data_IF_316522650089
#
_entry.id   IF_316522650089
#
_cell.length_a   1.000
_cell.length_b   1.000
_cell.length_c   1.000
_cell.angle_alpha   90.00
_cell.angle_beta   90.00
_cell.angle_gamma   90.00
#
_symmetry.space_group_name_H-M   'P 1'
#
loop_
_entity.id
_entity.type
_entity.pdbx_description
1 polymer ?
#
# COMPACT_ATOMS: atom_id res chain seq x y z
N UNK A 1 10.17 3.67 15.50
CA UNK A 1 9.59 4.76 15.13
C UNK A 1 8.27 4.22 13.64
N UNK A 2 6.76 3.91 14.31
CA UNK A 2 6.24 3.50 12.99
C UNK A 2 6.16 4.17 11.86
N UNK A 3 5.82 3.77 11.05
CA UNK A 3 5.38 4.20 9.49
C UNK A 3 3.55 4.97 9.29
N UNK A 4 4.06 6.02 8.94
CA UNK A 4 3.03 6.82 8.86
C UNK A 4 1.81 6.48 7.27
N UNK A 5 1.86 5.20 7.28
CA UNK A 5 0.81 4.67 6.32
C UNK A 5 -0.30 4.36 6.91
N UNK A 6 -1.60 4.37 6.17
CA UNK A 6 -3.08 4.38 6.73
C UNK A 6 -3.80 4.02 5.27
N UNK A 7 -4.89 3.08 5.77
CA UNK A 7 -6.19 2.79 4.46
C UNK A 7 -6.78 4.37 4.08
N UNK A 8 -7.12 4.63 2.67
CA UNK A 8 -7.53 5.59 2.15
C UNK A 8 -5.91 6.61 1.87
N UNK A 9 -4.45 6.51 2.11
CA UNK A 9 -3.56 7.10 1.16
C UNK A 9 -3.45 6.18 0.14
N UNK A 10 -2.65 7.06 -0.52
CA UNK A 10 -2.21 6.09 -1.99
C UNK A 10 -0.98 5.81 -2.11
N UNK A 11 -0.69 4.67 -2.38
CA UNK A 11 0.66 3.86 -2.57
C UNK A 11 0.84 4.27 -3.77
N UNK A 12 2.09 4.74 -4.22
CA UNK A 12 2.74 5.29 -5.41
C UNK A 12 3.85 4.18 -5.84
N UNK A 13 3.56 3.65 -6.85
CA UNK A 13 5.13 2.93 -7.49
C UNK A 13 5.22 2.83 -8.71
N UNK A 14 6.16 3.23 -9.33
CA UNK A 14 6.71 3.06 -10.81
C UNK A 14 5.73 4.15 -11.07
N UNK A 15 5.56 5.04 -10.48
CA UNK A 15 4.81 6.38 -10.84
C UNK A 15 2.83 6.08 -11.05
N UNK A 16 2.58 4.98 -10.97
CA UNK A 16 1.34 4.79 -10.44
C UNK A 16 0.76 4.84 -9.44
N UNK A 17 -0.38 5.21 -9.32
CA UNK A 17 -1.08 5.73 -8.16
C UNK A 17 -1.91 4.60 -7.78
N UNK A 18 -1.92 3.75 -6.67
CA UNK A 18 -2.53 2.75 -6.55
C UNK A 18 -3.40 2.95 -4.58
N UNK A 19 -4.76 3.18 -4.95
CA UNK A 19 -5.50 3.70 -3.54
C UNK A 19 -5.10 2.58 -2.72
N UNK A 20 -4.59 2.37 -1.42
CA UNK A 20 -4.91 1.38 -0.08
C UNK A 20 -5.58 1.32 0.66
N UNK A 21 -6.21 0.23 0.98
CA UNK A 21 -7.86 -0.62 0.52
C UNK A 21 -7.55 -0.92 2.17
N UNK A 22 -6.69 -1.66 2.23
CA UNK A 22 -6.18 -1.92 4.06
C UNK A 22 -4.76 -1.92 4.37
N UNK A 23 -4.32 -1.85 5.43
CA UNK A 23 -3.02 -1.47 6.21
C UNK A 23 -3.12 -2.04 7.09
N UNK A 24 -2.17 -3.24 7.17
CA UNK A 24 -1.97 -4.02 8.67
C UNK A 24 -0.33 -4.14 8.81
N UNK A 25 -0.30 -4.12 10.09
CA UNK A 25 1.01 -4.65 10.74
C UNK A 25 1.31 -5.57 10.87
N UNK A 26 2.39 -6.26 10.22
CA UNK A 26 2.93 -7.51 9.71
C UNK A 26 3.99 -7.85 9.97
N UNK A 27 4.04 -9.21 11.19
CA UNK A 27 5.67 -9.23 10.87
C UNK A 27 5.64 -11.18 10.84
N UNK A 28 6.68 -11.63 9.32
CA UNK A 28 7.38 -12.34 8.70
C UNK A 28 8.11 -12.37 10.46
N UNK A 29 8.07 -13.39 10.85
CA UNK A 29 8.63 -13.95 11.74
C UNK A 29 10.24 -14.57 11.63
N UNK A 30 11.47 -14.11 12.52
CA UNK A 30 12.51 -14.07 12.81
C UNK A 30 13.44 -13.75 11.14
N UNK A 31 12.74 -13.82 10.24
CA UNK A 31 13.77 -13.42 8.67
C UNK A 31 13.56 -12.56 8.72
N UNK A 32 13.65 -11.11 9.32
CA UNK A 32 13.43 -9.56 8.87
C UNK A 32 14.78 -9.26 7.78
N UNK A 33 15.96 -9.76 8.15
CA UNK A 33 16.99 -9.57 6.78
C UNK A 33 16.80 -10.11 5.59
N UNK A 34 16.06 -11.65 5.77
CA UNK A 34 15.97 -12.02 4.48
C UNK A 34 14.58 -11.35 3.66
N UNK A 35 13.71 -11.25 4.12
CA UNK A 35 12.80 -10.02 3.83
C UNK A 35 13.21 -8.73 2.95
N UNK A 36 13.75 -7.75 3.74
CA UNK A 36 14.93 -6.99 3.19
C UNK A 36 15.43 -6.93 1.99
N UNK A 37 16.14 -7.98 1.80
CA UNK A 37 16.63 -8.36 0.37
C UNK A 37 15.54 -9.18 -0.34
N UNK A 38 14.15 -9.27 -0.29
CA UNK A 38 13.26 -9.32 -1.56
C UNK A 38 12.52 -7.93 -2.22
N UNK A 39 13.00 -6.80 -0.93
CA UNK A 39 12.06 -5.83 -1.44
C UNK A 39 12.69 -4.62 -2.38
N UNK A 40 12.66 -5.14 -3.29
CA UNK A 40 13.06 -4.44 -4.37
C UNK A 40 12.59 -3.52 -5.56
N UNK A 41 11.49 -3.46 -5.08
CA UNK A 41 10.60 -2.12 -5.27
C UNK A 41 10.59 -0.83 -4.32
N UNK A 42 10.78 0.12 -5.21
CA UNK A 42 11.20 1.67 -4.56
C UNK A 42 9.58 2.28 -4.54
N UNK A 43 8.44 2.54 -3.40
CA UNK A 43 7.37 3.21 -3.31
C UNK A 43 7.06 4.55 -2.65
N UNK A 44 6.25 5.70 -2.88
CA UNK A 44 6.00 6.50 -2.06
C UNK A 44 4.85 6.36 -1.70
N UNK A 45 4.17 7.88 -0.99
CA UNK A 45 3.14 7.61 -0.64
C UNK A 45 2.26 8.89 -0.61
N UNK A 46 0.70 9.51 -1.29
CA UNK A 46 0.29 10.74 -1.06
C UNK A 46 -0.80 10.50 -0.01
N UNK A 47 -1.36 11.67 0.71
CA UNK A 47 -2.26 11.73 1.67
C UNK A 47 -3.33 12.54 1.14
N UNK A 48 -4.37 11.94 0.82
CA UNK A 48 -5.28 13.31 0.88
C UNK A 48 -5.69 14.01 2.08
N UNK A 49 -6.13 14.99 1.35
CA UNK A 49 -5.76 16.48 2.34
C UNK A 49 -7.59 15.95 3.60
N UNK A 50 -7.43 16.74 4.26
CA UNK A 50 -9.17 16.76 5.06
C UNK A 50 -9.74 17.54 3.99
N UNK A 51 -11.18 17.44 3.99
CA UNK A 51 -12.14 18.58 3.40
C UNK A 51 -12.01 19.46 4.14
N UNK A 52 -12.14 20.82 3.52
CA UNK A 52 -12.11 21.93 3.55
C UNK A 52 -13.23 22.98 2.39
N UNK A 53 -14.06 23.29 3.00
CA UNK A 53 -14.91 24.04 2.69
C UNK A 53 -15.52 22.99 1.42
N UNK A 54 -16.09 21.88 1.89
CA UNK A 54 -16.87 21.13 0.99
C UNK A 54 -16.18 20.42 -0.18
N UNK A 55 -14.77 21.02 -0.68
CA UNK A 55 -13.87 20.34 -1.48
C UNK A 55 -13.05 19.32 -0.54
N UNK A 56 -12.23 18.26 -1.42
CA UNK A 56 -10.68 17.58 -1.25
C UNK A 56 -10.17 18.30 -2.50
N UNK A 57 -8.82 18.54 -1.67
CA UNK A 57 -8.09 18.81 -2.75
C UNK A 57 -7.22 17.39 -3.39
N UNK A 58 -6.18 18.08 -4.15
CA UNK A 58 -5.16 16.96 -4.27
C UNK A 58 -4.06 15.92 -3.20
N UNK A 59 -4.16 14.93 -3.63
CA UNK A 59 -3.28 14.12 -2.94
C UNK A 59 -2.02 14.88 -2.69
N UNK A 60 -1.77 14.81 -1.85
CA UNK A 60 0.11 15.54 -1.32
C UNK A 60 1.06 14.28 -1.25
N UNK A 61 2.28 14.39 -1.75
CA UNK A 61 3.30 13.23 -1.09
C UNK A 61 3.34 13.27 0.13
N UNK A 62 3.52 12.28 1.25
CA UNK A 62 3.71 12.28 2.49
C UNK A 62 4.71 11.47 2.86
N UNK A 63 5.29 10.45 2.04
CA UNK A 63 6.46 9.58 2.57
C UNK A 63 6.63 8.82 0.89
N UNK A 64 8.25 8.99 0.95
CA UNK A 64 9.38 8.63 -0.15
C UNK A 64 10.54 7.79 -0.39
N UNK A 65 10.89 7.08 -0.85
CA UNK A 65 11.85 6.23 -1.12
C UNK A 65 11.79 5.20 -0.25
N UNK A 66 10.96 4.63 -0.14
CA UNK A 66 10.44 3.58 0.83
C UNK A 66 10.56 2.57 -0.08
N UNK A 67 10.70 1.09 0.47
CA UNK A 67 10.81 0.12 0.17
C UNK A 67 9.51 -0.82 0.05
N UNK A 68 9.54 -1.71 -0.80
CA UNK A 68 8.53 -2.69 -1.12
C UNK A 68 8.69 -3.85 -1.41
N UNK A 69 7.86 -4.92 -1.30
CA UNK A 69 7.74 -5.96 -2.47
C UNK A 69 7.06 -5.34 -3.24
N UNK A 70 7.65 -6.27 -5.12
CA UNK A 70 7.00 -6.06 -6.35
C UNK A 70 5.09 -6.12 -5.66
N UNK A 71 4.31 -5.93 -6.67
CA UNK A 71 3.04 -5.31 -6.58
C UNK A 71 2.20 -7.14 -7.09
N UNK A 72 1.90 -7.85 -6.00
CA UNK A 72 1.38 -8.84 -6.74
C UNK A 72 -0.23 -9.26 -6.58
N UNK A 73 -1.14 -10.03 -7.31
CA UNK A 73 -2.71 -10.08 -7.33
C UNK A 73 -2.93 -10.64 -5.69
N UNK A 74 -4.14 -10.41 -5.44
CA UNK A 74 -4.22 -10.62 -3.87
C UNK A 74 -4.93 -12.62 -4.41
N UNK A 75 -4.99 -13.48 -3.56
CA UNK A 75 -5.17 -14.60 -3.63
C UNK A 75 -6.45 -14.54 -3.82
N UNK A 76 -6.67 -15.51 -4.91
CA UNK A 76 -8.43 -15.55 -5.85
C UNK A 76 -9.51 -16.00 -4.03
N UNK A 77 -8.95 -16.52 -2.64
CA UNK A 77 -10.25 -16.88 -1.89
C UNK A 77 -10.12 -15.25 -1.06
N UNK A 78 -9.17 -14.49 -1.21
CA UNK A 78 -9.33 -13.63 -0.50
C UNK A 78 -10.14 -12.61 -0.74
N UNK A 79 -9.82 -12.34 -2.50
CA UNK A 79 -10.30 -11.34 -3.16
C UNK A 79 -12.04 -11.83 -3.30
N UNK A 80 -12.81 -12.98 -3.36
CA UNK A 80 -13.80 -13.56 -3.39
C UNK A 80 -14.41 -13.15 -1.26
N UNK A 81 -13.69 -13.43 -0.32
CA UNK A 81 -14.29 -13.10 1.02
C UNK A 81 -14.57 -11.39 1.06
N UNK A 82 -13.84 -10.81 0.64
CA UNK A 82 -13.91 -9.32 0.25
C UNK A 82 -15.26 -8.66 -0.85
N UNK A 83 -15.70 -9.70 -1.20
CA UNK A 83 -17.12 -9.56 -1.87
C UNK A 83 -16.76 -8.47 -3.24
N UNK A 84 -15.85 -8.31 -3.58
CA UNK A 84 -15.19 -7.01 -4.51
C UNK A 84 -15.32 -7.70 -6.08
N UNK A 85 -16.87 -7.34 -6.33
CA UNK A 85 -17.69 -7.59 -7.87
C UNK A 85 -16.99 -5.89 -8.04
N UNK A 86 -15.83 -5.47 -7.86
CA UNK A 86 -15.77 -4.18 -8.39
C UNK A 86 -14.72 -4.23 -9.61
N UNK A 87 -14.74 -3.82 -11.41
CA UNK A 87 -13.93 -4.28 -12.17
C UNK A 87 -12.63 -3.93 -11.63
N UNK A 88 -12.30 -3.20 -10.73
CA UNK A 88 -10.98 -3.06 -10.73
C UNK A 88 -10.04 -4.23 -9.86
N UNK A 89 -8.53 -4.46 -10.15
CA UNK A 89 -7.63 -5.57 -9.21
C UNK A 89 -7.30 -5.08 -8.40
N UNK A 90 -7.38 -6.30 -7.53
CA UNK A 90 -6.93 -6.08 -5.87
C UNK A 90 -5.17 -6.50 -5.87
N UNK A 91 -4.17 -5.58 -5.81
CA UNK A 91 -3.24 -6.05 -5.54
C UNK A 91 -2.44 -5.97 -3.98
N UNK A 92 -1.49 -7.00 -3.82
CA UNK A 92 -0.75 -6.68 -2.21
C UNK A 92 0.80 -6.42 -2.87
N UNK A 93 1.03 -6.26 -1.19
CA UNK A 93 2.73 -5.47 -1.26
C UNK A 93 2.57 -5.75 0.31
N UNK A 94 4.13 -5.54 0.31
CA UNK A 94 4.70 -5.17 1.96
C UNK A 94 5.74 -4.02 2.19
N UNK A 95 5.71 -3.04 2.87
CA UNK A 95 6.30 -1.74 3.29
C UNK A 95 7.13 -2.32 4.28
N UNK A 96 8.09 -2.02 3.93
CA UNK A 96 9.44 -1.84 5.18
C UNK A 96 9.36 -0.24 6.02
N UNK A 97 8.59 -0.84 7.51
CA UNK A 97 8.79 -0.09 8.27
C UNK A 97 9.85 0.54 9.20
N UNK A 98 11.21 -0.14 8.83
CA UNK A 98 11.98 -0.34 9.82
C UNK A 98 11.99 -1.24 10.80
N UNK A 99 11.27 -0.51 11.89
CA UNK A 99 11.04 -1.86 13.07
C UNK A 99 10.26 -2.78 12.82
N UNK A 100 8.83 -2.36 11.60
CA UNK A 100 8.00 -3.24 11.10
C UNK A 100 7.99 -3.75 10.45
N UNK A 101 7.08 -4.05 9.37
CA UNK A 101 6.35 -4.16 8.18
C UNK A 101 4.97 -4.16 8.05
N UNK A 102 4.37 -3.76 6.75
CA UNK A 102 3.13 -3.40 6.94
C UNK A 102 2.79 -4.33 5.34
N UNK A 103 1.76 -4.89 5.56
CA UNK A 103 0.65 -5.67 4.46
C UNK A 103 0.13 -4.50 3.63
N UNK A 104 0.45 -4.25 2.51
CA UNK A 104 -1.00 -2.92 1.92
C UNK A 104 -1.80 -4.13 0.71
N UNK A 105 -3.01 -3.91 0.69
CA UNK A 105 -4.06 -4.14 -0.48
C UNK A 105 -4.08 -3.07 -0.98
N UNK A 106 -3.94 -2.52 -2.15
CA UNK A 106 -4.12 -1.77 -2.90
C UNK A 106 -4.99 -2.09 -4.18
N UNK A 107 -5.62 -0.88 -4.81
CA UNK A 107 -6.51 -1.14 -5.80
C UNK A 107 -5.78 -0.49 -7.08
N UNK A 108 -6.24 -1.70 -8.30
CA UNK A 108 -5.44 -1.52 -9.71
C UNK A 108 -6.89 -0.70 -10.73
N UNK A 109 -6.76 0.44 -10.24
CA UNK A 109 -7.60 1.53 -11.02
C UNK A 109 -7.05 0.98 -12.73
N UNK A 110 -7.53 0.34 -13.29
CA UNK A 110 -7.54 -0.05 -14.41
C UNK A 110 -7.93 1.63 -15.18
N UNK A 111 -7.51 2.29 -15.53
CA UNK A 111 -7.45 3.60 -16.14
C UNK A 111 -7.49 3.68 -18.02
#
# INVERSE_FOLDING_TARGET
>A
MALDVREGDILVVSSVDYPIKACEEWTWGYARNGMRRMMTATAGTKRPPAVASGKRGAPATKLSNLRCLPLDPIDADLQQRLALNTPHELLQTVLDGGDTFYRLVVEDLKR
#
